data_IF_712472692811
#
_entry.id   IF_712472692811
#
_cell.length_a   1.000
_cell.length_b   1.000
_cell.length_c   1.000
_cell.angle_alpha   90.00
_cell.angle_beta   90.00
_cell.angle_gamma   90.00
#
_symmetry.space_group_name_H-M   'P 1'
#
loop_
_entity.id
_entity.type
_entity.pdbx_description
1 polymer ?
#
# COMPACT_ATOMS: atom_id res chain seq x y z
N UNK A 1 11.68 12.52 -8.84
CA UNK A 1 10.69 11.56 -9.07
C UNK A 1 10.18 11.67 -10.45
N UNK A 2 10.01 10.32 -11.14
CA UNK A 2 8.86 10.38 -12.42
C UNK A 2 8.32 8.94 -12.81
N UNK A 3 7.35 8.86 -13.56
CA UNK A 3 6.87 7.70 -13.67
C UNK A 3 6.57 7.49 -15.45
N UNK A 4 7.58 6.23 -15.63
CA UNK A 4 7.05 5.84 -17.37
C UNK A 4 7.09 4.90 -17.37
N UNK A 5 6.68 3.98 -18.59
CA UNK A 5 6.49 2.79 -19.41
C UNK A 5 7.80 2.42 -20.08
N UNK A 6 8.20 0.90 -19.63
CA UNK A 6 9.56 0.75 -20.17
C UNK A 6 9.27 -1.15 -20.56
N UNK A 7 10.38 -1.61 -21.09
CA UNK A 7 10.67 -3.00 -20.99
C UNK A 7 11.21 -3.73 -20.06
N UNK A 8 10.99 -4.09 -18.87
CA UNK A 8 11.86 -4.62 -17.43
C UNK A 8 12.18 -6.07 -17.98
N UNK A 9 13.80 -5.93 -17.42
CA UNK A 9 14.14 -7.79 -17.17
C UNK A 9 14.29 -8.16 -15.55
N UNK A 10 13.52 -9.28 -14.96
CA UNK A 10 13.50 -9.81 -14.03
C UNK A 10 13.59 -11.34 -14.35
N UNK A 11 14.07 -12.23 -13.35
CA UNK A 11 14.69 -13.57 -13.59
C UNK A 11 14.75 -13.90 -14.99
N UNK A 12 15.53 -13.03 -15.95
CA UNK A 12 15.72 -13.86 -17.37
C UNK A 12 14.28 -13.85 -18.25
N UNK A 13 13.61 -13.24 -17.87
CA UNK A 13 12.20 -12.58 -18.59
C UNK A 13 12.15 -11.24 -18.80
N UNK A 14 12.26 -10.90 -19.82
CA UNK A 14 11.50 -9.09 -20.14
C UNK A 14 10.35 -9.01 -20.25
N UNK A 15 9.48 -7.94 -19.86
CA UNK A 15 8.10 -7.74 -20.34
C UNK A 15 7.68 -6.31 -20.16
N UNK A 16 6.70 -5.94 -20.14
CA UNK A 16 6.01 -4.31 -20.41
C UNK A 16 6.31 -4.11 -18.70
N UNK A 17 6.59 -2.94 -18.49
CA UNK A 17 6.20 -2.90 -17.28
C UNK A 17 5.79 -1.27 -17.07
N UNK A 18 5.28 -0.48 -15.85
CA UNK A 18 5.38 0.61 -15.11
C UNK A 18 6.05 0.86 -14.38
N UNK A 19 7.05 2.21 -14.05
CA UNK A 19 7.94 2.14 -12.61
C UNK A 19 7.58 3.50 -12.21
N UNK A 20 7.56 3.94 -11.21
CA UNK A 20 7.94 5.24 -10.39
C UNK A 20 9.38 5.05 -9.51
N UNK A 21 9.92 5.60 -10.28
CA UNK A 21 11.35 5.98 -9.78
C UNK A 21 11.87 7.01 -9.36
N UNK A 22 12.61 7.54 -8.31
CA UNK A 22 13.17 8.73 -7.58
C UNK A 22 14.70 8.37 -7.63
N UNK A 23 14.61 10.22 -7.43
CA UNK A 23 16.38 10.18 -8.04
C UNK A 23 16.93 10.21 -7.02
N UNK A 24 17.08 9.81 -5.73
CA UNK A 24 17.79 9.73 -4.33
C UNK A 24 17.43 8.36 -3.71
N UNK A 25 16.46 7.48 -4.20
CA UNK A 25 16.32 6.26 -3.02
C UNK A 25 16.75 5.25 -4.07
N UNK A 26 17.33 3.82 -3.47
CA UNK A 26 17.75 3.07 -3.57
C UNK A 26 16.54 1.83 -4.25
N UNK A 27 15.44 2.45 -4.40
CA UNK A 27 14.14 1.54 -4.33
C UNK A 27 13.54 2.54 -5.19
N UNK A 28 12.43 1.48 -5.93
CA UNK A 28 11.62 1.97 -7.24
C UNK A 28 10.16 1.43 -7.25
N UNK A 29 9.19 1.36 -7.27
CA UNK A 29 7.25 0.77 -7.73
C UNK A 29 7.69 0.28 -9.19
N UNK A 30 7.10 -1.07 -9.05
CA UNK A 30 7.14 -1.69 -10.53
C UNK A 30 5.99 -2.37 -10.41
N UNK A 31 5.56 -2.38 -11.27
CA UNK A 31 4.00 -3.29 -12.11
C UNK A 31 4.60 -3.82 -13.46
N UNK A 32 4.87 -5.23 -13.30
CA UNK A 32 5.24 -5.37 -14.52
C UNK A 32 4.74 -7.02 -14.89
N UNK A 33 4.49 -6.83 -16.29
CA UNK A 33 3.54 -7.69 -17.08
C UNK A 33 3.56 -9.49 -16.27
N UNK A 34 4.94 -9.99 -16.26
CA UNK A 34 4.81 -11.37 -16.10
C UNK A 34 5.20 -11.39 -14.59
N UNK A 35 4.32 -10.38 -14.08
CA UNK A 35 4.05 -10.50 -12.23
C UNK A 35 2.13 -10.13 -12.59
N UNK A 36 1.91 -10.15 -13.42
CA UNK A 36 0.31 -9.64 -13.91
C UNK A 36 0.35 -8.45 -12.86
N UNK A 37 1.06 -7.70 -13.42
CA UNK A 37 1.09 -6.08 -13.04
C UNK A 37 1.02 -5.85 -11.48
N UNK A 38 0.98 -6.72 -10.77
CA UNK A 38 1.11 -6.65 -9.16
C UNK A 38 1.67 -4.99 -8.93
N UNK A 39 1.40 -4.23 -7.91
CA UNK A 39 2.06 -3.56 -7.91
C UNK A 39 3.32 -3.76 -6.37
N UNK A 40 4.72 -3.70 -7.03
CA UNK A 40 6.04 -4.24 -5.72
C UNK A 40 6.74 -3.15 -5.94
N UNK A 41 7.40 -2.81 -4.63
CA UNK A 41 8.89 -1.84 -4.68
C UNK A 41 9.93 -2.96 -5.08
N UNK A 42 10.28 -2.29 -6.24
CA UNK A 42 11.96 -3.35 -6.04
C UNK A 42 13.13 -2.29 -5.23
N UNK A 43 13.81 -3.32 -4.56
CA UNK A 43 14.96 -2.94 -3.57
C UNK A 43 15.97 -2.80 -4.19
N UNK A 44 16.05 -3.56 -5.26
CA UNK A 44 17.46 -4.06 -6.02
C UNK A 44 17.82 -5.38 -6.42
N UNK A 45 19.05 -5.91 -6.23
CA UNK A 45 19.53 -7.35 -6.72
C UNK A 45 18.60 -8.08 -6.59
N UNK A 46 17.40 -8.06 -7.61
CA UNK A 46 16.26 -9.13 -7.99
C UNK A 46 15.38 -9.11 -6.91
N UNK A 47 15.86 -8.17 -5.84
CA UNK A 47 14.66 -8.70 -4.70
C UNK A 47 13.32 -7.60 -4.70
N UNK A 48 12.17 -8.13 -5.00
CA UNK A 48 11.28 -6.95 -4.75
C UNK A 48 10.19 -7.69 -3.32
N UNK A 49 9.28 -6.60 -3.31
CA UNK A 49 8.13 -6.74 -1.79
C UNK A 49 6.85 -6.37 -2.74
N UNK A 50 6.05 -6.93 -2.38
CA UNK A 50 4.58 -6.76 -2.57
C UNK A 50 3.60 -6.49 -1.33
N UNK A 51 2.76 -5.20 -1.17
CA UNK A 51 1.82 -5.50 -0.13
C UNK A 51 0.66 -6.59 -0.72
N UNK A 52 0.75 -7.38 -1.41
CA UNK A 52 -0.55 -8.26 -2.18
C UNK A 52 -1.56 -7.22 -2.95
N UNK A 53 -2.54 -8.25 -2.24
CA UNK A 53 -3.90 -8.16 -3.71
C UNK A 53 -4.89 -8.10 -2.82
N UNK A 54 -6.22 -7.63 -3.63
CA UNK A 54 -7.64 -8.74 -3.25
C UNK A 54 -7.62 -10.04 -3.95
N UNK A 55 -7.84 -10.90 -2.60
CA UNK A 55 -8.03 -12.25 -3.07
C UNK A 55 -9.23 -13.37 -2.29
N UNK A 56 -9.94 -14.56 -2.85
CA UNK A 56 -10.56 -15.58 -2.21
C UNK A 56 -10.20 -16.67 -2.46
N UNK A 57 -10.30 -17.43 -1.38
CA UNK A 57 -10.23 -18.75 -2.01
C UNK A 57 -11.39 -19.95 -1.58
N UNK A 58 -11.91 -20.91 -2.09
CA UNK A 58 -13.22 -21.49 -2.00
C UNK A 58 -12.89 -22.50 -1.59
N UNK A 59 -13.85 -23.16 0.00
CA UNK A 59 -13.85 -24.55 0.15
C UNK A 59 -15.01 -25.22 -0.51
N UNK A 60 -15.43 -24.97 -1.67
CA UNK A 60 -16.15 -25.73 -2.26
C UNK A 60 -15.78 -26.30 -3.66
N UNK A 61 -14.81 -25.60 -4.49
CA UNK A 61 -13.78 -26.53 -5.38
C UNK A 61 -12.83 -26.10 -5.46
N UNK A 62 -11.78 -25.66 -4.14
CA UNK A 62 -10.60 -25.92 -3.82
C UNK A 62 -9.79 -24.41 -4.67
N UNK A 63 -10.30 -23.76 -5.41
CA UNK A 63 -9.66 -22.91 -6.26
C UNK A 63 -9.28 -21.43 -5.56
N UNK A 64 -8.20 -20.63 -5.47
CA UNK A 64 -7.72 -19.66 -5.61
C UNK A 64 -8.22 -18.52 -6.15
N UNK A 65 -8.52 -17.96 -5.85
CA UNK A 65 -9.60 -16.26 -7.03
C UNK A 65 -8.65 -15.08 -6.67
N UNK A 66 -7.57 -15.33 -7.77
CA UNK A 66 -6.24 -13.93 -7.08
C UNK A 66 -6.30 -13.46 -8.58
N UNK A 67 -5.68 -11.85 -8.80
CA UNK A 67 -4.86 -11.65 -10.09
C UNK A 67 -3.78 -12.40 -10.61
N UNK A 68 -3.36 -12.89 -9.76
CA UNK A 68 -1.61 -14.22 -10.22
C UNK A 68 -2.15 -15.20 -11.17
N UNK A 69 -3.64 -15.24 -11.05
CA UNK A 69 -3.80 -17.09 -11.88
C UNK A 69 -4.30 -16.70 -12.98
N UNK A 70 -4.23 -15.12 -13.58
CA UNK A 70 -4.61 -14.75 -14.98
C UNK A 70 -3.28 -14.37 -15.46
N UNK A 71 -2.35 -16.00 -15.58
CA UNK A 71 -1.31 -15.49 -16.47
C UNK A 71 -0.84 -15.62 -17.75
N UNK A 72 -2.50 -15.09 -18.42
CA UNK A 72 -2.64 -14.74 -19.97
C UNK A 72 -2.75 -12.94 -19.90
N UNK A 73 -3.21 -12.35 -18.74
CA UNK A 73 -3.44 -10.94 -18.44
C UNK A 73 -4.62 -10.52 -19.18
N UNK A 74 -5.90 -11.49 -19.08
CA UNK A 74 -6.76 -11.60 -19.88
C UNK A 74 -7.79 -10.27 -19.23
N UNK A 75 -7.45 -9.75 -17.63
CA UNK A 75 -7.85 -8.88 -17.18
C UNK A 75 -7.38 -8.01 -16.28
N UNK A 76 -6.21 -8.28 -15.85
CA UNK A 76 -4.86 -7.71 -15.08
C UNK A 76 -4.45 -6.49 -16.36
N UNK A 77 -4.81 -4.69 -15.94
CA UNK A 77 -4.52 -3.68 -16.67
C UNK A 77 -3.44 -3.07 -15.64
N UNK A 78 -2.12 -2.00 -16.15
CA UNK A 78 -2.15 -0.88 -15.11
C UNK A 78 -2.27 0.53 -15.98
N UNK A 79 -2.39 1.76 -15.86
CA UNK A 79 -2.55 3.08 -16.32
C UNK A 79 -1.64 3.81 -15.49
N UNK A 80 -1.00 4.56 -15.73
CA UNK A 80 -0.24 6.25 -15.43
C UNK A 80 -1.21 7.15 -15.47
N UNK A 81 -2.39 7.32 -14.19
CA UNK A 81 -2.82 7.90 -14.13
C UNK A 81 -2.54 9.88 -14.12
N UNK A 82 -1.20 9.81 -13.21
CA UNK A 82 -0.47 11.18 -13.03
C UNK A 82 1.06 10.60 -13.40
N UNK A 83 1.71 12.29 -13.64
CA UNK A 83 3.38 11.96 -13.47
C UNK A 83 3.67 13.15 -13.43
N UNK A 84 4.27 13.11 -12.40
CA UNK A 84 4.83 14.66 -12.61
C UNK A 84 6.22 14.68 -11.01
N UNK A 85 6.75 15.52 -10.92
CA UNK A 85 7.64 15.71 -9.63
C UNK A 85 7.14 15.58 -8.30
N UNK A 86 6.64 15.95 -7.45
CA UNK A 86 5.72 16.33 -6.79
C UNK A 86 4.71 14.70 -6.44
N UNK A 87 4.18 14.18 -7.45
CA UNK A 87 3.34 13.03 -6.94
C UNK A 87 3.11 12.23 -8.38
N UNK A 88 3.23 11.09 -8.76
CA UNK A 88 2.84 10.04 -9.50
C UNK A 88 2.14 9.40 -8.39
N UNK A 89 0.62 9.06 -9.70
CA UNK A 89 -0.17 7.85 -9.41
C UNK A 89 -0.37 6.84 -10.85
N UNK A 90 -0.18 5.29 -10.26
CA UNK A 90 -0.62 4.51 -11.10
C UNK A 90 -1.71 3.68 -10.48
N UNK A 91 -2.41 3.23 -11.63
CA UNK A 91 -3.60 2.74 -11.52
C UNK A 91 -3.52 0.81 -12.01
N UNK A 92 -3.60 0.26 -11.05
CA UNK A 92 -3.86 -1.40 -11.29
C UNK A 92 -5.61 -1.77 -11.48
N UNK A 93 -5.71 -2.54 -12.43
CA UNK A 93 -6.95 -2.98 -12.56
C UNK A 93 -7.29 -4.28 -12.41
N UNK A 94 -7.54 -5.53 -11.93
CA UNK A 94 -8.06 -6.78 -12.16
C UNK A 94 -8.96 -7.70 -11.67
N UNK A 95 -8.99 -8.42 -12.36
CA UNK A 95 -10.53 -9.63 -11.80
C UNK A 95 -9.91 -10.43 -10.99
N UNK A 96 -10.40 -11.23 -9.83
CA UNK A 96 -10.46 -12.14 -8.86
C UNK A 96 -10.56 -13.33 -9.95
N UNK A 97 -9.79 -14.17 -10.80
CA UNK A 97 -9.60 -15.35 -11.60
C UNK A 97 -9.33 -17.04 -11.34
N UNK A 98 -10.14 -17.89 -11.14
CA UNK A 98 -8.99 -18.96 -10.84
C UNK A 98 -7.97 -19.54 -11.60
N UNK A 99 -7.23 -20.65 -11.76
CA UNK A 99 -6.42 -20.64 -13.13
C UNK A 99 -6.83 -21.65 -14.38
N UNK A 100 -7.95 -21.51 -14.01
CA UNK A 100 -9.59 -21.89 -15.22
C UNK A 100 -9.78 -20.54 -16.00
N UNK A 101 -9.51 -19.42 -15.54
CA UNK A 101 -9.88 -17.69 -16.49
C UNK A 101 -11.17 -17.76 -16.01
N UNK A 102 -12.13 -18.22 -14.58
CA UNK A 102 -13.42 -18.43 -14.02
C UNK A 102 -13.41 -17.46 -13.18
N UNK A 103 -14.14 -16.17 -13.29
CA UNK A 103 -13.98 -15.10 -12.15
C UNK A 103 -15.11 -15.81 -10.84
N UNK A 104 -14.94 -15.26 -9.77
CA UNK A 104 -15.14 -15.18 -8.21
C UNK A 104 -16.79 -14.67 -8.14
N UNK A 105 -18.03 -15.08 -8.49
CA UNK A 105 -19.23 -14.63 -8.72
C UNK A 105 -19.23 -14.46 -10.17
N UNK A 106 -18.56 -13.98 -11.06
CA UNK A 106 -18.26 -14.12 -12.20
C UNK A 106 -17.92 -12.89 -13.31
N UNK A 107 -18.13 -11.66 -11.86
CA UNK A 107 -17.24 -10.35 -11.64
C UNK A 107 -16.43 -9.92 -10.71
N UNK A 108 -16.16 -10.37 -9.94
CA UNK A 108 -15.32 -10.62 -8.78
C UNK A 108 -14.07 -9.35 -9.32
N UNK A 109 -13.77 -8.01 -9.07
CA UNK A 109 -12.86 -7.21 -9.23
C UNK A 109 -11.88 -6.06 -8.34
N UNK A 110 -11.14 -5.71 -8.61
CA UNK A 110 -10.75 -4.65 -7.90
C UNK A 110 -9.95 -4.04 -8.59
N UNK A 111 -9.50 -2.31 -8.43
CA UNK A 111 -8.87 -1.31 -8.35
C UNK A 111 -8.21 -1.17 -7.60
N UNK A 112 -6.77 -0.98 -7.56
CA UNK A 112 -5.34 0.07 -6.84
C UNK A 112 -5.00 0.57 -7.21
N UNK A 113 -5.02 1.73 -6.27
CA UNK A 113 -4.21 3.41 -6.84
C UNK A 113 -2.99 3.26 -6.25
N UNK A 114 -1.95 3.39 -6.51
CA UNK A 114 -0.71 3.96 -5.67
C UNK A 114 -0.48 5.38 -5.59
N UNK A 115 -0.28 6.37 -4.87
CA UNK A 115 -0.36 7.59 -4.96
C UNK A 115 1.02 7.74 -3.79
N UNK A 116 2.32 7.93 -4.95
CA UNK A 116 3.67 8.17 -5.06
C UNK A 116 4.00 9.46 -4.90
N UNK A 117 5.00 9.35 -3.64
CA UNK A 117 5.31 10.85 -3.33
C UNK A 117 7.15 10.76 -3.18
N UNK A 118 7.23 12.11 -3.72
CA UNK A 118 8.95 12.25 -3.14
C UNK A 118 9.71 11.55 -2.05
N UNK A 119 9.20 11.25 -0.97
CA UNK A 119 9.77 10.69 -0.08
C UNK A 119 9.98 9.45 -0.32
N UNK A 120 9.27 8.75 -0.97
CA UNK A 120 9.50 7.08 -1.52
C UNK A 120 7.93 6.30 -0.99
N UNK A 121 7.11 7.22 -0.49
CA UNK A 121 6.43 5.98 0.27
C UNK A 121 4.72 6.72 -0.97
N UNK A 122 4.11 6.09 -1.00
CA UNK A 122 2.85 5.39 -1.53
C UNK A 122 1.63 5.15 -0.42
N UNK A 123 0.64 6.17 -1.09
CA UNK A 123 -0.83 5.66 -0.28
C UNK A 123 -1.19 4.13 -1.24
N UNK A 124 -1.26 2.91 -1.03
CA UNK A 124 -1.77 2.06 -2.01
C UNK A 124 -3.25 2.34 -1.62
N UNK A 125 -3.91 2.30 -2.21
CA UNK A 125 -5.89 2.59 -2.00
C UNK A 125 -6.08 1.16 -3.18
N UNK A 126 -7.32 0.00 -1.96
CA UNK A 126 -7.72 -1.03 -2.86
C UNK A 126 -8.69 -0.40 -2.80
N UNK A 127 -9.65 -0.81 -3.63
CA UNK A 127 -11.46 -1.04 -3.65
C UNK A 127 -11.39 -2.44 -4.56
N UNK A 128 -12.49 -3.01 -3.68
CA UNK A 128 -13.13 -4.10 -4.02
C UNK A 128 -15.02 -3.93 -4.62
N UNK A 129 -14.87 -4.70 -5.81
CA UNK A 129 -16.26 -4.97 -6.26
C UNK A 129 -16.42 -6.51 -5.93
N UNK A 130 -17.13 -7.59 -4.83
CA UNK A 130 -16.92 -8.31 -5.00
C UNK A 130 -18.45 -8.46 -6.02
N UNK A 131 -18.31 -10.15 -6.73
CA UNK A 131 -19.28 -10.31 -8.07
C UNK A 131 -20.18 -10.66 -7.60
N UNK A 132 -21.46 -10.59 -8.22
CA UNK A 132 -22.79 -11.09 -8.19
C UNK A 132 -23.45 -11.54 -9.24
N UNK A 133 -23.09 -11.99 -10.53
CA UNK A 133 -23.66 -12.41 -11.76
C UNK A 133 -23.84 -14.12 -11.43
N UNK A 134 -23.15 -14.22 -10.30
CA UNK A 134 -23.64 -16.28 -10.92
C UNK A 134 -22.63 -16.97 -9.20
N UNK A 135 -22.91 -18.11 -8.95
CA UNK A 135 -22.59 -18.89 -7.58
C UNK A 135 -21.25 -19.17 -8.00
N UNK A 136 -20.09 -18.69 -9.10
CA UNK A 136 -18.86 -19.36 -9.24
C UNK A 136 -18.13 -19.15 -8.07
N UNK A 137 -17.31 -20.46 -7.37
CA UNK A 137 -16.26 -19.82 -6.24
C UNK A 137 -17.33 -20.48 -4.52
N UNK A 138 -18.64 -20.54 -5.26
CA UNK A 138 -19.74 -20.88 -3.90
C UNK A 138 -19.25 -20.19 -2.91
N UNK A 139 -19.44 -20.72 -1.75
CA UNK A 139 -18.53 -19.46 -0.49
C UNK A 139 -16.93 -18.88 -0.61
N UNK A 140 -16.81 -17.70 0.37
CA UNK A 140 -15.79 -17.90 0.27
C UNK A 140 -14.73 -18.31 1.71
N UNK A 141 -13.82 -18.76 1.40
CA UNK A 141 -13.16 -19.14 2.70
C UNK A 141 -12.25 -17.65 3.32
N UNK A 142 -12.17 -16.91 2.82
CA UNK A 142 -11.43 -15.64 3.29
C UNK A 142 -11.68 -14.57 1.69
N UNK A 143 -11.70 -13.17 2.74
CA UNK A 143 -11.57 -12.08 1.94
C UNK A 143 -10.00 -11.72 2.35
N UNK A 144 -8.72 -11.71 1.50
CA UNK A 144 -7.68 -10.86 1.93
C UNK A 144 -7.14 -9.95 1.01
N UNK A 145 -6.59 -8.58 2.17
CA UNK A 145 -6.57 -7.25 1.40
C UNK A 145 -4.97 -6.88 0.96
N UNK A 146 -4.02 -8.06 1.99
CA UNK A 146 -2.87 -7.43 2.22
C UNK A 146 -1.64 -8.51 2.84
N UNK A 147 -0.87 -8.78 2.59
CA UNK A 147 0.50 -9.58 2.55
C UNK A 147 1.91 -8.77 2.93
N UNK A 148 2.63 -9.47 3.81
CA UNK A 148 3.97 -9.01 3.66
C UNK A 148 4.72 -10.48 2.66
N UNK A 149 5.14 -10.41 1.57
CA UNK A 149 5.36 -10.99 0.54
C UNK A 149 7.05 -10.34 0.07
N UNK A 150 7.99 -11.08 0.34
CA UNK A 150 9.22 -10.85 -0.79
C UNK A 150 9.31 -11.84 -1.68
N UNK A 151 9.66 -11.44 -2.98
CA UNK A 151 10.13 -12.17 -4.03
C UNK A 151 10.97 -12.12 -4.53
N UNK A 152 11.75 -13.02 -5.12
CA UNK A 152 13.43 -13.42 -5.31
C UNK A 152 13.32 -13.98 -6.74
N UNK A 153 14.26 -13.13 -7.47
CA UNK A 153 14.21 -13.49 -8.54
C UNK A 153 15.42 -15.19 -8.62
N UNK A 154 15.30 -15.62 -9.76
CA UNK A 154 15.94 -17.17 -10.09
C UNK A 154 17.60 -16.53 -9.77
N UNK A 155 17.95 -17.45 -8.97
CA UNK A 155 19.52 -17.23 -8.43
C UNK A 155 19.76 -16.59 -7.22
N UNK A 156 18.47 -15.94 -6.40
CA UNK A 156 18.43 -15.15 -5.27
C UNK A 156 17.89 -16.10 -3.98
N UNK A 157 18.53 -16.79 -3.15
CA UNK A 157 17.52 -17.12 -2.16
C UNK A 157 17.27 -16.34 -0.68
N UNK A 158 15.55 -16.06 -0.44
CA UNK A 158 15.44 -15.30 0.29
C UNK A 158 15.80 -15.42 1.89
N UNK A 159 16.50 -16.50 2.13
CA UNK A 159 17.65 -17.05 3.46
C UNK A 159 18.56 -16.04 3.57
N UNK A 160 18.95 -15.76 2.49
CA UNK A 160 20.49 -15.01 2.32
C UNK A 160 20.38 -13.28 2.32
N UNK A 161 18.90 -13.26 1.68
CA UNK A 161 18.83 -11.88 1.63
C UNK A 161 18.36 -11.28 2.86
N UNK A 162 16.99 -11.68 4.14
CA UNK A 162 16.53 -11.88 5.09
C UNK A 162 17.67 -11.05 5.49
N UNK A 163 18.00 -10.45 6.98
CA UNK A 163 18.51 -10.08 7.87
C UNK A 163 17.92 -11.06 9.15
N UNK A 164 18.71 -12.23 9.90
CA UNK A 164 18.24 -13.21 10.51
C UNK A 164 18.87 -12.62 12.02
N UNK A 165 18.38 -13.01 12.72
CA UNK A 165 17.08 -14.15 13.27
C UNK A 165 15.90 -13.58 13.10
N UNK A 166 15.24 -12.23 13.08
CA UNK A 166 14.36 -11.76 12.90
C UNK A 166 13.79 -10.87 11.76
N UNK A 167 13.76 -11.53 10.52
CA UNK A 167 13.37 -11.32 9.57
C UNK A 167 12.12 -9.96 9.41
N UNK A 168 11.27 -9.48 10.39
CA UNK A 168 9.78 -9.15 9.96
C UNK A 168 10.26 -8.39 11.60
N UNK A 169 9.42 -7.42 11.77
CA UNK A 169 9.10 -6.38 12.64
C UNK A 169 7.76 -5.92 12.09
N UNK A 170 7.11 -5.87 13.44
CA UNK A 170 5.79 -5.17 13.82
C UNK A 170 5.78 -4.23 14.89
N UNK A 171 5.58 -2.67 13.93
CA UNK A 171 5.20 -1.99 15.50
C UNK A 171 3.79 -1.56 15.34
N UNK A 172 3.90 -1.10 16.82
CA UNK A 172 2.19 -0.56 17.28
C UNK A 172 1.27 1.05 16.99
N UNK A 173 2.82 1.33 17.02
CA UNK A 173 2.40 3.50 16.94
C UNK A 173 2.64 3.66 18.44
N UNK A 174 2.86 2.67 19.32
CA UNK A 174 2.49 3.52 20.35
C UNK A 174 4.03 3.16 21.17
N UNK A 175 5.67 2.71 20.70
CA UNK A 175 6.58 2.23 21.27
C UNK A 175 6.36 0.67 21.38
N UNK A 176 5.19 -0.18 21.35
CA UNK A 176 5.86 -1.70 21.26
C UNK A 176 6.17 -2.41 19.71
N UNK A 177 7.18 -3.08 19.98
CA UNK A 177 7.33 -3.99 19.03
C UNK A 177 7.50 -5.31 18.84
N UNK A 178 7.33 -5.72 18.04
CA UNK A 178 7.69 -7.59 18.35
C UNK A 178 8.27 -8.07 16.97
N UNK A 179 9.37 -8.41 16.81
CA UNK A 179 10.98 -8.83 16.19
C UNK A 179 10.08 -10.54 15.79
N UNK A 180 9.66 -10.88 15.00
CA UNK A 180 9.13 -11.98 14.52
C UNK A 180 10.40 -12.81 14.41
N UNK A 181 10.82 -14.15 14.65
CA UNK A 181 11.84 -15.03 14.39
C UNK A 181 11.58 -15.42 13.22
N UNK A 182 12.85 -16.05 12.21
CA UNK A 182 12.80 -17.42 11.38
C UNK A 182 13.01 -18.51 12.02
N UNK A 183 12.84 -19.85 11.38
CA UNK A 183 11.58 -19.64 10.57
C UNK A 183 10.38 -19.33 11.43
N UNK A 184 9.35 -18.70 11.04
CA UNK A 184 8.18 -18.78 11.47
C UNK A 184 7.62 -19.68 12.39
N UNK A 185 7.31 -18.58 13.54
CA UNK A 185 7.11 -19.89 14.52
C UNK A 185 5.80 -20.77 14.52
N UNK A 186 4.53 -20.59 13.56
CA UNK A 186 3.43 -21.56 13.40
C UNK A 186 4.00 -22.68 12.68
N UNK A 187 3.00 -23.69 12.94
CA UNK A 187 3.05 -24.86 12.09
C UNK A 187 2.21 -25.17 11.00
N UNK A 188 1.60 -24.57 10.93
CA UNK A 188 0.31 -24.21 9.94
C UNK A 188 -0.18 -22.48 9.92
N UNK A 189 -0.87 -22.72 8.93
CA UNK A 189 -1.98 -21.56 9.07
C UNK A 189 -2.43 -20.99 10.05
N UNK A 190 -1.99 -20.16 10.97
CA UNK A 190 -2.04 -20.09 12.37
C UNK A 190 -2.39 -18.78 12.69
N UNK A 191 -3.34 -18.18 13.39
CA UNK A 191 -3.79 -16.83 13.93
C UNK A 191 -2.54 -15.72 14.12
N UNK A 192 -1.92 -14.84 14.20
CA UNK A 192 -1.19 -14.08 14.97
C UNK A 192 -1.10 -13.77 16.20
N UNK A 193 -2.50 -13.43 16.49
CA UNK A 193 -2.99 -13.63 17.64
C UNK A 193 -3.24 -14.45 18.69
N UNK A 194 -3.14 -15.43 18.72
CA UNK A 194 -2.30 -16.74 19.60
C UNK A 194 -0.67 -16.78 19.86
N UNK A 195 0.30 -16.12 18.82
CA UNK A 195 1.82 -15.69 19.20
C UNK A 195 1.79 -14.39 19.89
N UNK A 196 0.98 -13.51 19.62
CA UNK A 196 1.21 -12.01 20.29
C UNK A 196 0.29 -11.79 20.26
N UNK A 197 -0.54 -11.94 21.65
CA UNK A 197 -2.34 -11.10 21.57
C UNK A 197 -2.19 -9.65 21.89
N UNK A 198 -1.00 -9.05 22.41
CA UNK A 198 -0.81 -7.72 22.29
C UNK A 198 -1.40 -6.89 20.79
N UNK A 199 -1.27 -7.65 19.90
CA UNK A 199 -1.79 -6.80 18.56
C UNK A 199 -2.95 -6.51 18.56
N UNK A 200 -4.11 -6.95 19.05
CA UNK A 200 -5.35 -6.76 19.58
C UNK A 200 -5.51 -5.55 20.25
N UNK A 201 -4.36 -5.02 20.61
CA UNK A 201 -5.15 -3.58 21.36
C UNK A 201 -4.36 -2.61 20.77
N UNK A 202 -3.52 -2.60 19.73
CA UNK A 202 -3.14 -1.73 18.82
C UNK A 202 -4.17 -0.74 17.96
N UNK A 203 -3.26 0.10 17.90
CA UNK A 203 -4.06 1.57 17.11
C UNK A 203 -3.84 1.36 16.02
N UNK A 204 -2.50 0.34 15.41
CA UNK A 204 -2.13 0.69 13.89
C UNK A 204 -1.26 -0.46 13.66
N UNK A 205 -0.37 -0.89 12.73
CA UNK A 205 0.27 -1.84 12.12
C UNK A 205 1.63 -1.46 11.09
N UNK A 206 2.38 -1.56 11.50
CA UNK A 206 3.83 -1.31 10.96
C UNK A 206 4.43 -2.49 10.75
N UNK A 207 4.44 -2.67 9.64
CA UNK A 207 4.81 -4.17 9.20
C UNK A 207 6.66 -3.50 8.16
N UNK A 208 7.44 -4.07 8.49
CA UNK A 208 8.39 -4.47 7.98
C UNK A 208 9.22 -5.51 7.52
N UNK A 209 10.02 -5.76 6.58
CA UNK A 209 10.80 -6.58 6.41
C UNK A 209 12.15 -6.22 6.39
N UNK A 210 13.03 -6.91 7.62
CA UNK A 210 14.26 -6.44 7.31
C UNK A 210 14.90 -7.29 6.51
N UNK A 211 15.87 -6.99 5.52
CA UNK A 211 16.95 -7.17 4.34
C UNK A 211 18.55 -6.71 4.78
N UNK A 212 19.48 -7.76 4.54
CA UNK A 212 20.80 -7.24 4.11
C UNK A 212 20.85 -6.66 3.71
N UNK A 213 21.72 -5.70 3.53
CA UNK A 213 22.82 -4.53 2.30
C UNK A 213 21.81 -3.90 2.09
N UNK A 214 20.53 -4.09 1.91
CA UNK A 214 19.39 -3.77 1.00
C UNK A 214 18.15 -2.64 1.80
N UNK A 215 17.44 -1.91 0.89
CA UNK A 215 16.44 -1.21 1.48
C UNK A 215 15.36 -1.85 1.97
N UNK A 216 14.81 -1.68 3.28
CA UNK A 216 13.74 -2.55 4.12
C UNK A 216 12.51 -2.27 4.08
N UNK A 217 11.35 -3.03 2.90
CA UNK A 217 9.93 -2.72 2.77
C UNK A 217 9.48 -2.62 3.68
N UNK A 218 8.58 -1.91 3.49
CA UNK A 218 7.32 -1.83 4.87
C UNK A 218 5.92 -1.85 4.04
N UNK A 219 4.69 -2.17 5.05
CA UNK A 219 3.35 -1.49 4.63
C UNK A 219 2.62 -1.33 6.10
N UNK A 220 2.18 -0.32 5.93
CA UNK A 220 1.40 0.04 7.18
C UNK A 220 0.26 0.54 7.26
N UNK A 221 -0.76 0.33 7.99
CA UNK A 221 -2.53 0.56 7.86
C UNK A 221 -3.13 0.56 9.85
N UNK A 222 -4.01 1.77 9.49
CA UNK A 222 -4.38 1.84 10.96
C UNK A 222 -5.43 1.05 11.65
N UNK A 223 -5.44 0.22 12.37
CA UNK A 223 -6.97 -0.04 13.25
C UNK A 223 -8.36 1.14 13.25
N UNK A 224 -8.62 1.34 12.06
CA UNK A 224 -9.63 2.39 11.92
C UNK A 224 -10.60 1.56 10.43
N UNK A 225 -11.82 1.57 11.17
CA UNK A 225 -12.63 0.91 10.14
C UNK A 225 -13.11 1.39 8.91
N UNK A 226 -12.52 3.21 9.38
CA UNK A 226 -12.93 4.46 7.94
C UNK A 226 -11.70 3.97 7.19
N UNK A 227 -10.58 3.48 7.32
CA UNK A 227 -9.45 3.49 6.67
C UNK A 227 -8.79 1.99 6.24
N UNK A 228 -9.66 1.31 6.87
CA UNK A 228 -8.75 -0.17 7.10
C UNK A 228 -10.71 -1.19 7.57
N UNK A 229 -11.59 -1.00 7.01
CA UNK A 229 -12.35 -2.19 6.86
C UNK A 229 -12.16 -3.33 7.61
N UNK A 230 -12.70 -3.74 8.29
CA UNK A 230 -12.37 -5.11 8.45
C UNK A 230 -13.08 -6.01 9.71
N UNK A 231 -13.99 -7.39 9.66
CA UNK A 231 -14.59 -7.57 10.66
C UNK A 231 -14.00 -8.40 12.38
N UNK A 232 -14.58 -8.59 13.32
CA UNK A 232 -14.07 -8.26 14.41
C UNK A 232 -13.55 -10.12 14.26
N UNK A 233 -11.72 -10.46 14.85
CA UNK A 233 -10.80 -11.27 14.84
C UNK A 233 -11.88 -13.06 15.32
N UNK A 234 -12.34 -13.42 14.51
CA UNK A 234 -12.89 -14.39 15.07
C UNK A 234 -11.74 -15.86 15.58
N UNK A 235 -10.78 -15.63 15.44
CA UNK A 235 -9.68 -16.29 16.66
C UNK A 235 -10.11 -16.27 18.01
N UNK A 236 -9.35 -15.12 18.31
CA UNK A 236 -9.52 -14.44 19.69
C UNK A 236 -11.11 -13.40 20.08
N UNK A 237 -11.65 -12.84 19.27
CA UNK A 237 -13.39 -12.45 19.39
C UNK A 237 -12.81 -11.03 19.58
N UNK A 238 -11.77 -10.51 19.36
CA UNK A 238 -11.53 -9.00 19.77
C UNK A 238 -11.59 -8.14 18.49
N UNK A 239 -11.82 -6.90 18.35
CA UNK A 239 -11.75 -5.97 17.27
C UNK A 239 -10.82 -5.44 16.58
N UNK A 240 -9.96 -6.32 15.72
CA UNK A 240 -8.75 -6.12 14.83
C UNK A 240 -9.01 -6.95 13.90
N UNK A 241 -8.29 -6.57 12.49
CA UNK A 241 -7.87 -7.65 11.51
C UNK A 241 -7.40 -8.69 11.86
N UNK A 242 -8.25 -9.74 11.11
CA UNK A 242 -7.58 -11.45 11.00
C UNK A 242 -6.03 -11.47 10.57
N UNK A 243 -4.61 -11.62 11.44
CA UNK A 243 -4.08 -11.64 10.59
C UNK A 243 -3.69 -13.61 10.63
N UNK A 244 -3.29 -13.75 9.43
CA UNK A 244 -2.99 -15.33 9.34
C UNK A 244 -1.16 -15.32 9.20
N UNK A 245 -0.70 -16.08 10.38
CA UNK A 245 0.73 -16.46 10.16
C UNK A 245 1.15 -17.19 9.39
N UNK A 246 2.00 -17.21 8.16
CA UNK A 246 2.67 -18.52 7.24
C UNK A 246 2.97 -19.60 8.45
N UNK A 247 2.74 -20.37 7.42
CA UNK A 247 4.06 -21.92 8.57
C UNK A 247 5.15 -21.48 7.97
N UNK A 248 5.98 -21.96 9.07
CA UNK A 248 7.39 -21.84 8.97
C UNK A 248 8.32 -23.17 9.00
N UNK A 249 7.71 -23.86 9.48
CA UNK A 249 8.29 -25.04 9.50
C UNK A 249 8.45 -25.85 8.17
N UNK A 250 9.81 -25.95 7.75
CA UNK A 250 10.33 -26.76 6.06
C UNK A 250 10.27 -25.90 5.10
N UNK A 251 9.86 -24.40 5.38
CA UNK A 251 10.11 -23.49 4.45
C UNK A 251 8.98 -23.43 3.84
N UNK A 252 7.96 -24.22 3.88
CA UNK A 252 6.60 -24.42 2.91
C UNK A 252 5.27 -23.06 2.72
N UNK A 253 6.39 -21.58 3.27
CA UNK A 253 6.03 -21.07 2.92
C UNK A 253 6.63 -19.95 1.87
N UNK A 254 7.48 -20.55 1.16
CA UNK A 254 8.09 -20.02 -0.23
C UNK A 254 7.65 -20.82 -1.49
N UNK A 255 7.34 -20.17 -2.50
CA UNK A 255 6.32 -20.72 -3.73
C UNK A 255 6.90 -20.37 -4.70
N UNK A 256 6.64 -21.16 -5.94
CA UNK A 256 6.97 -20.98 -7.15
C UNK A 256 6.13 -20.58 -8.10
N UNK A 257 4.82 -20.66 -7.63
CA UNK A 257 4.03 -20.31 -8.40
C UNK A 257 3.44 -19.35 -9.06
N UNK A 258 4.63 -18.33 -8.52
CA UNK A 258 4.81 -16.44 -8.87
C UNK A 258 6.08 -16.36 -8.70
N UNK A 259 6.56 -15.61 -8.92
CA UNK A 259 6.34 -14.29 -10.60
C UNK A 259 7.23 -15.03 -11.55
N UNK A 260 6.78 -15.01 -12.64
CA UNK A 260 7.65 -15.31 -13.75
C UNK A 260 7.28 -16.71 -14.70
N UNK A 261 6.25 -17.43 -13.72
CA UNK A 261 5.48 -18.98 -14.54
C UNK A 261 4.42 -18.74 -15.10
N UNK A 262 4.19 -19.62 -15.99
CA UNK A 262 3.15 -20.30 -16.70
C UNK A 262 2.53 -21.08 -16.52
N UNK A 263 2.79 -21.64 -15.62
CA UNK A 263 2.07 -22.97 -15.04
C UNK A 263 0.36 -22.78 -15.00
N UNK A 264 -0.09 -23.52 -15.11
CA UNK A 264 -1.78 -23.32 -15.04
C UNK A 264 -2.05 -24.65 -14.41
N UNK A 265 -1.66 -25.87 -14.30
CA UNK A 265 -2.03 -27.26 -13.83
C UNK A 265 -1.75 -27.23 -12.52
N UNK A 266 -2.59 -26.69 -11.64
CA UNK A 266 -2.41 -26.74 -9.71
C UNK A 266 -3.80 -25.95 -9.34
N UNK A 267 -3.58 -26.09 -8.13
CA UNK A 267 -4.65 -25.86 -6.95
C UNK A 267 -4.11 -24.92 -5.97
N UNK A 268 -4.44 -23.84 -5.77
CA UNK A 268 -4.31 -22.97 -4.56
C UNK A 268 -2.51 -22.88 -5.04
N UNK A 269 -1.20 -22.81 -3.97
CA UNK A 269 -0.20 -22.86 -4.26
C UNK A 269 0.68 -24.26 -4.49
N UNK A 270 2.33 -23.44 -5.38
CA UNK A 270 2.73 -24.78 -5.55
C UNK A 270 3.94 -24.22 -4.48
N UNK A 271 4.72 -24.76 -3.43
CA UNK A 271 5.57 -25.42 -2.97
C UNK A 271 7.01 -24.88 -3.65
N UNK A 272 8.13 -24.42 -3.51
CA UNK A 272 9.56 -24.08 -4.38
C UNK A 272 10.62 -25.14 -3.91
N UNK A 273 10.37 -25.69 -2.65
CA UNK A 273 10.98 -26.95 -1.92
C UNK A 273 12.36 -27.17 -2.61
N UNK A 274 12.88 -27.95 -3.74
CA UNK A 274 14.32 -28.17 -3.94
C UNK A 274 14.49 -26.75 -4.92
N UNK A 275 13.74 -26.05 -5.39
CA UNK A 275 13.81 -25.07 -6.42
C UNK A 275 13.92 -23.78 -5.83
N UNK A 276 14.47 -23.36 -4.49
CA UNK A 276 14.40 -22.18 -4.02
C UNK A 276 16.00 -22.03 -4.30
N UNK A 277 16.30 -20.56 -5.02
CA UNK A 277 17.20 -20.06 -5.80
C UNK A 277 17.72 -20.60 -7.03
N UNK A 278 16.82 -21.65 -7.55
CA UNK A 278 16.86 -21.98 -9.09
C UNK A 278 15.81 -21.33 -9.74
N UNK A 279 14.87 -20.95 -8.89
CA UNK A 279 13.75 -20.13 -9.99
C UNK A 279 13.40 -19.11 -9.24
N UNK A 280 12.34 -18.23 -10.15
CA UNK A 280 11.68 -17.06 -9.43
C UNK A 280 10.81 -17.56 -8.24
N UNK A 281 10.75 -17.24 -6.96
CA UNK A 281 10.16 -17.63 -5.79
C UNK A 281 9.35 -16.35 -5.00
N UNK A 282 8.35 -16.81 -4.35
CA UNK A 282 7.97 -15.54 -3.47
C UNK A 282 7.90 -15.95 -2.34
N UNK A 283 8.11 -15.62 -0.62
CA UNK A 283 8.03 -15.80 0.49
C UNK A 283 7.05 -15.08 1.27
N UNK A 284 6.00 -15.43 1.77
CA UNK A 284 4.74 -15.43 2.67
C UNK A 284 5.04 -15.35 4.08
N UNK A 285 5.02 -14.27 4.91
CA UNK A 285 5.10 -13.63 6.21
C UNK A 285 4.18 -14.40 7.01
N UNK A 286 2.96 -13.22 6.56
CA UNK A 286 2.17 -13.36 7.30
C UNK A 286 1.00 -12.13 6.23
N UNK A 287 -0.35 -12.41 6.49
CA UNK A 287 -1.62 -11.97 5.39
C UNK A 287 -2.64 -11.37 6.50
N UNK A 288 -3.37 -10.13 5.62
CA UNK A 288 -4.29 -9.33 6.55
C UNK A 288 -5.34 -10.10 6.00
N UNK A 289 -6.78 -10.29 6.51
CA UNK A 289 -7.93 -10.63 6.10
C UNK A 289 -8.81 -9.98 6.68
N UNK A 290 -9.82 -9.41 5.65
CA UNK A 290 -11.44 -8.69 5.93
C UNK A 290 -12.05 -9.86 7.04
N UNK A 291 -11.85 -11.02 6.23
CA UNK A 291 -12.44 -11.52 7.13
C UNK A 291 -11.93 -13.46 6.89
N UNK A 292 -11.31 -13.92 7.66
CA UNK A 292 -11.27 -15.32 7.18
C UNK A 292 -11.75 -16.85 8.07
N UNK A 293 -12.13 -17.85 7.46
CA UNK A 293 -12.75 -19.02 7.73
C UNK A 293 -11.73 -19.80 8.61
N UNK A 294 -11.68 -20.24 10.28
CA UNK A 294 -11.27 -21.04 10.82
C UNK A 294 -12.15 -22.82 10.96
N UNK A 295 -12.96 -22.31 10.82
CA UNK A 295 -13.90 -23.64 10.96
C UNK A 295 -15.12 -23.91 10.06
N UNK A 296 -15.67 -25.04 9.73
CA UNK A 296 -16.46 -25.43 8.76
C UNK A 296 -17.62 -24.49 8.75
N UNK A 297 -18.06 -24.25 10.10
CA UNK A 297 -19.27 -23.45 10.52
C UNK A 297 -19.16 -22.09 10.32
N UNK A 298 -17.88 -21.24 10.22
CA UNK A 298 -17.75 -19.48 10.56
C UNK A 298 -18.35 -19.02 8.50
N UNK A 299 -19.06 -18.36 9.20
CA UNK A 299 -19.60 -17.33 7.75
C UNK A 299 -18.53 -15.83 7.38
N UNK A 300 -18.05 -16.15 6.74
CA UNK A 300 -17.31 -15.41 5.43
C UNK A 300 -17.95 -14.30 5.24
N UNK A 301 -18.64 -12.89 5.44
CA UNK A 301 -19.39 -11.96 4.98
C UNK A 301 -18.66 -11.71 3.92
N UNK A 302 -19.56 -11.20 2.62
CA UNK A 302 -18.74 -10.69 1.74
C UNK A 302 -18.93 -8.97 1.98
N UNK A 303 -17.51 -8.86 1.83
CA UNK A 303 -17.42 -7.09 1.67
C UNK A 303 -18.30 -6.26 0.74
N UNK A 304 -19.06 -4.71 1.01
CA UNK A 304 -19.84 -4.08 0.25
C UNK A 304 -19.10 -3.79 -0.87
N UNK A 305 -20.00 -3.33 -2.08
CA UNK A 305 -19.65 -2.47 -3.03
C UNK A 305 -18.98 -1.39 -2.97
N UNK A 306 -17.86 -1.49 -3.01
CA UNK A 306 -17.00 -0.57 -3.49
C UNK A 306 -16.03 -0.32 -1.91
N UNK A 307 -16.27 -1.47 -1.20
CA UNK A 307 -15.19 -1.51 0.12
C UNK A 307 -13.87 -1.36 -0.36
N UNK A 308 -12.86 -0.16 0.37
CA UNK A 308 -11.62 0.08 0.29
C UNK A 308 -11.00 0.29 1.89
N UNK A 309 -9.91 0.14 0.87
CA UNK A 309 -8.85 -0.24 2.27
C UNK A 309 -7.36 1.04 2.03
N UNK A 310 -6.81 2.06 2.22
CA UNK A 310 -5.63 2.20 2.53
C UNK A 310 -4.22 2.11 2.83
N UNK A 311 -3.44 1.66 2.48
CA UNK A 311 -2.22 1.34 3.27
C UNK A 311 -0.82 2.01 2.85
N UNK A 312 -0.36 2.50 3.80
CA UNK A 312 1.44 3.02 3.46
C UNK A 312 1.77 2.20 2.56
N UNK A 313 2.86 2.02 1.90
CA UNK A 313 3.78 1.40 1.11
C UNK A 313 5.25 1.63 0.76
N UNK A 314 5.92 1.40 0.67
CA UNK A 314 7.52 2.10 0.54
C UNK A 314 8.35 1.02 0.69
N UNK A 315 9.62 1.51 1.02
CA UNK A 315 11.06 1.11 1.67
C UNK A 315 11.82 1.91 2.57
N UNK A 316 12.34 1.49 3.74
CA UNK A 316 12.96 2.49 4.43
C UNK A 316 14.79 1.90 3.67
N UNK A 317 15.59 3.28 4.67
CA UNK A 317 17.11 2.96 4.39
C UNK A 317 17.20 1.74 5.04
N UNK A 318 18.82 1.26 4.42
CA UNK A 318 19.27 -0.13 4.72
C UNK A 318 19.54 0.35 6.63
N UNK A 319 18.95 -0.35 7.31
CA UNK A 319 19.73 -0.37 8.45
C UNK A 319 19.13 0.40 9.41
N UNK A 320 17.89 0.85 9.37
CA UNK A 320 17.21 1.56 10.10
C UNK A 320 16.16 0.75 11.20
N UNK A 321 15.78 0.82 11.88
CA UNK A 321 15.48 -0.32 13.36
C UNK A 321 13.48 -0.11 12.70
N UNK A 322 13.38 0.75 11.96
CA UNK A 322 12.17 1.36 11.57
C UNK A 322 10.95 2.22 12.44
N UNK A 323 11.50 2.60 13.57
CA UNK A 323 10.75 3.83 14.26
C UNK A 323 10.26 5.30 13.61
N UNK A 324 11.35 5.49 12.65
CA UNK A 324 10.69 7.06 12.16
C UNK A 324 9.48 6.22 11.22
N UNK A 325 8.94 5.17 10.54
CA UNK A 325 7.76 4.79 10.18
C UNK A 325 6.46 4.92 11.24
N UNK A 326 6.45 4.88 12.50
CA UNK A 326 5.80 5.42 13.53
C UNK A 326 5.38 6.37 13.16
N UNK A 327 6.42 7.59 12.75
CA UNK A 327 5.84 9.01 12.87
C UNK A 327 5.19 9.60 11.60
N UNK A 328 5.74 8.70 10.57
CA UNK A 328 4.97 8.92 8.86
C UNK A 328 3.24 7.92 9.61
N UNK A 329 3.04 6.85 9.92
CA UNK A 329 1.86 6.50 10.81
C UNK A 329 1.22 7.69 11.65
N UNK A 330 1.63 7.93 12.22
CA UNK A 330 0.72 9.33 13.00
C UNK A 330 0.57 10.20 12.11
N UNK A 331 1.61 10.45 11.28
CA UNK A 331 1.16 11.69 10.16
C UNK A 331 0.01 11.36 9.57
N UNK A 332 0.17 10.58 9.06
CA UNK A 332 -1.17 10.12 8.07
C UNK A 332 -2.46 9.71 8.94
N UNK A 333 -2.41 8.94 9.76
CA UNK A 333 -3.47 8.97 10.68
C UNK A 333 -4.29 10.01 10.99
N UNK A 334 -3.45 10.91 11.51
CA UNK A 334 -3.64 12.56 12.37
C UNK A 334 -3.96 13.02 11.67
N UNK A 335 -4.17 13.85 10.70
CA UNK A 335 -3.98 14.58 9.56
C UNK A 335 -4.68 16.19 10.48
N UNK A 336 -3.38 17.30 10.41
CA UNK A 336 -3.81 18.38 11.04
C UNK A 336 -4.83 19.32 10.63
N UNK A 337 -5.41 19.93 11.95
CA UNK A 337 -6.66 21.05 11.71
C UNK A 337 -5.76 21.80 10.39
N UNK A 338 -6.97 22.58 9.65
CA UNK A 338 -6.34 23.25 8.52
C UNK A 338 -7.50 24.67 8.97
N UNK A 339 -7.27 25.59 9.13
CA UNK A 339 -8.18 26.55 8.85
C UNK A 339 -7.55 27.85 7.93
N UNK A 340 -8.45 27.95 6.85
CA UNK A 340 -8.54 28.79 5.82
C UNK A 340 -8.69 30.32 6.18
N UNK A 341 -7.37 31.26 5.60
CA UNK A 341 -7.39 32.55 6.28
C UNK A 341 -8.56 33.28 4.85
N UNK A 342 -9.60 33.85 5.17
CA UNK A 342 -11.18 34.27 4.33
C UNK A 342 -10.40 35.68 3.83
N UNK A 343 -10.75 36.26 2.65
CA UNK A 343 -10.48 37.13 2.58
C UNK A 343 -11.46 38.37 2.53
N UNK A 344 -11.02 39.73 3.49
CA UNK A 344 -11.75 40.79 3.79
C UNK A 344 -12.94 40.77 3.27
N UNK A 345 -14.46 40.83 4.10
CA UNK A 345 -15.73 40.76 3.74
C UNK A 345 -16.33 39.64 3.40
N UNK A 346 -15.69 38.19 3.01
CA UNK A 346 -16.40 37.05 3.01
C UNK A 346 -17.30 36.46 4.40
N UNK A 347 -18.46 35.63 4.02
CA UNK A 347 -18.93 35.59 4.92
C UNK A 347 -18.14 33.90 5.91
N UNK A 348 -18.36 34.37 7.49
CA UNK A 348 -17.45 33.08 7.99
C UNK A 348 -18.73 31.87 8.16
N UNK A 349 -18.81 31.42 7.14
CA UNK A 349 -19.49 29.94 6.35
C UNK A 349 -18.32 29.32 6.12
N UNK A 350 -18.12 27.92 6.50
CA UNK A 350 -17.22 27.11 5.98
C UNK A 350 -17.49 26.72 4.33
N UNK A 351 -18.70 27.04 3.81
CA UNK A 351 -19.03 26.61 2.38
C UNK A 351 -19.26 27.55 1.23
N UNK A 352 -18.76 28.82 1.90
CA UNK A 352 -18.61 30.14 0.91
C UNK A 352 -17.24 30.55 1.18
N UNK A 353 -16.83 31.29 0.35
CA UNK A 353 -15.88 32.03 0.17
C UNK A 353 -14.98 31.83 -1.36
N UNK A 354 -13.83 32.75 -1.72
CA UNK A 354 -12.80 32.45 -2.46
C UNK A 354 -11.64 31.13 -2.10
N UNK A 355 -11.80 30.42 -1.41
CA UNK A 355 -11.24 29.37 -0.74
C UNK A 355 -11.80 28.83 0.09
N UNK A 356 -12.04 27.75 -0.24
CA UNK A 356 -13.00 26.29 0.34
C UNK A 356 -11.60 25.32 1.01
N UNK A 357 -11.73 24.73 2.00
CA UNK A 357 -11.07 23.13 2.44
C UNK A 357 -11.99 22.30 2.14
N UNK A 358 -11.97 21.16 1.69
CA UNK A 358 -12.67 20.06 1.07
C UNK A 358 -12.16 19.20 2.06
N UNK A 359 -11.08 18.92 2.93
CA UNK A 359 -10.43 18.08 3.63
C UNK A 359 -9.52 17.85 3.74
N UNK A 360 -8.98 16.25 4.38
CA UNK A 360 -8.23 15.53 3.98
C UNK A 360 -8.42 14.10 3.25
N UNK A 361 -7.69 14.40 1.95
CA UNK A 361 -7.80 12.75 1.24
C UNK A 361 -6.88 11.52 1.66
N UNK A 362 -7.08 10.95 1.97
CA UNK A 362 -6.78 9.70 2.51
C UNK A 362 -6.14 9.16 1.36
N UNK A 363 -6.48 8.42 0.19
CA UNK A 363 -5.86 8.24 -1.12
C UNK A 363 -4.66 8.97 -1.32
N UNK A 364 -5.05 10.27 -1.25
CA UNK A 364 -4.38 11.14 -2.33
C UNK A 364 -2.93 11.23 -0.72
N UNK A 365 -3.33 11.32 0.57
CA UNK A 365 -2.55 11.33 1.44
C UNK A 365 -2.47 13.31 1.79
N UNK A 366 -3.47 13.92 1.28
CA UNK A 366 -3.11 15.15 0.68
C UNK A 366 -4.44 15.72 1.56
N UNK A 367 -4.48 17.27 1.67
CA UNK A 367 -5.39 18.56 2.39
C UNK A 367 -5.94 19.34 1.06
N UNK A 368 -7.46 19.11 0.57
CA UNK A 368 -7.64 19.30 -0.49
C UNK A 368 -8.24 20.43 -0.20
N UNK A 369 -8.00 21.65 -1.39
CA UNK A 369 -8.17 23.07 -1.42
C UNK A 369 -8.81 23.18 -2.42
N UNK A 370 -10.00 23.74 -2.44
CA UNK A 370 -10.58 24.30 -4.03
C UNK A 370 -11.27 25.98 -3.57
N UNK A 371 -10.06 26.75 -5.15
CA UNK A 371 -10.05 28.17 -5.01
C UNK A 371 -10.74 29.06 -6.09
N UNK A 372 -11.20 30.25 -6.33
CA UNK A 372 -11.47 30.29 -7.40
C UNK A 372 -11.12 31.98 -7.62
N UNK A 373 -10.62 32.33 -9.26
CA UNK A 373 -10.00 33.81 -9.10
C UNK A 373 -8.65 33.36 -8.45
N UNK A 374 -7.79 34.89 -7.75
CA UNK A 374 -6.60 35.02 -7.76
C UNK A 374 -5.64 33.34 -7.10
N UNK A 375 -4.90 33.27 -8.06
CA UNK A 375 -3.83 32.38 -7.84
C UNK A 375 -3.02 32.40 -6.17
N UNK A 376 -4.13 32.76 -4.68
CA UNK A 376 -3.36 33.01 -3.33
C UNK A 376 -4.25 32.15 -2.46
N UNK A 377 -3.64 31.15 -1.80
CA UNK A 377 -4.18 30.74 -0.60
C UNK A 377 -3.51 30.94 0.61
N UNK A 378 -4.08 30.87 1.88
CA UNK A 378 -3.25 31.31 3.31
C UNK A 378 -4.48 30.30 3.72
N UNK A 379 -3.55 29.80 4.88
CA UNK A 379 -4.01 29.00 5.72
C UNK A 379 -3.35 28.55 7.08
N UNK A 380 -3.73 28.48 8.46
CA UNK A 380 -3.46 27.73 9.39
C UNK A 380 -3.42 26.28 9.33
N UNK A 381 -2.07 25.52 9.67
CA UNK A 381 -1.91 24.26 9.84
C UNK A 381 -1.32 24.19 11.14
N UNK A 382 -2.60 22.93 12.27
CA UNK A 382 -2.30 22.91 13.88
C UNK A 382 -2.26 21.37 13.29
N UNK A 383 -1.23 20.79 13.88
CA UNK A 383 -0.61 19.48 14.02
C UNK A 383 -1.18 19.23 15.41
N UNK A 384 -1.93 18.29 15.16
CA UNK A 384 -1.79 17.00 16.85
C UNK A 384 -1.42 16.01 16.95
N UNK A 385 -0.23 15.81 15.59
CA UNK A 385 0.57 14.87 15.79
C UNK A 385 1.59 15.37 14.55
N UNK A 386 2.75 15.29 14.56
CA UNK A 386 3.84 15.72 13.62
C UNK A 386 3.32 15.91 12.34
N UNK A 387 3.41 16.75 11.67
CA UNK A 387 3.02 16.49 9.92
C UNK A 387 4.15 16.58 9.42
N UNK A 388 4.40 15.05 8.78
CA UNK A 388 5.40 14.50 7.85
C UNK A 388 5.27 14.93 6.38
N UNK A 389 5.80 15.76 5.95
CA UNK A 389 6.24 16.29 4.31
C UNK A 389 4.71 16.52 3.54
N UNK A 390 4.14 17.82 4.76
CA UNK A 390 2.48 17.73 4.23
C UNK A 390 2.25 17.97 2.48
N UNK A 391 1.00 17.57 1.86
CA UNK A 391 0.32 17.87 0.59
C UNK A 391 -0.49 18.65 0.43
N UNK A 392 -0.43 19.45 -0.05
CA UNK A 392 -1.55 20.54 -0.50
C UNK A 392 -2.14 20.07 -1.95
N UNK A 393 -3.37 19.95 -2.22
CA UNK A 393 -4.17 19.99 -3.20
C UNK A 393 -4.84 20.91 -3.60
N UNK A 394 -4.58 21.79 -4.68
CA UNK A 394 -5.33 23.26 -4.66
C UNK A 394 -6.05 23.06 -5.54
N UNK A 395 -7.07 23.45 -6.45
CA UNK A 395 -7.54 22.99 -7.25
C UNK A 395 -8.50 24.80 -8.02
N UNK A 396 -8.21 24.70 -9.31
CA UNK A 396 -8.62 25.87 -9.84
C UNK A 396 -7.47 26.61 -10.24
N UNK A 397 -6.20 26.65 -9.69
CA UNK A 397 -4.72 27.15 -10.05
C UNK A 397 -4.55 27.29 -11.31
N UNK A 398 -4.83 28.84 -12.11
CA UNK A 398 -4.28 28.96 -13.57
C UNK A 398 -2.32 29.18 -13.31
N UNK A 399 -1.68 29.48 -12.46
CA UNK A 399 -0.65 29.93 -12.71
C UNK A 399 0.55 28.73 -12.73
N UNK A 400 1.18 28.57 -13.56
CA UNK A 400 2.17 27.07 -13.84
C UNK A 400 3.43 27.39 -13.04
N UNK A 401 3.27 28.01 -12.14
CA UNK A 401 4.37 28.59 -10.71
C UNK A 401 3.68 28.54 -9.34
N UNK A 402 4.59 28.04 -8.12
CA UNK A 402 4.01 28.87 -6.67
C UNK A 402 5.48 29.27 -6.00
N UNK A 403 4.94 30.49 -5.31
CA UNK A 403 6.00 29.85 -4.52
C UNK A 403 5.55 30.49 -2.85
N UNK A 404 5.91 29.51 -2.11
CA UNK A 404 5.10 28.90 -0.72
C UNK A 404 5.62 29.44 0.00
N UNK A 405 5.25 29.79 0.92
CA UNK A 405 5.78 30.97 2.46
C UNK A 405 5.07 29.59 3.60
N UNK A 406 6.11 29.88 5.16
CA UNK A 406 5.37 29.38 6.12
C UNK A 406 6.30 30.83 7.17
N UNK A 407 5.35 30.92 7.70
CA UNK A 407 5.24 32.29 8.90
C UNK A 407 5.73 33.36 8.21
N UNK A 408 5.57 33.62 6.74
CA UNK A 408 6.25 35.19 6.92
C UNK A 408 7.64 34.69 5.78
N UNK A 409 8.61 33.39 5.81
CA UNK A 409 8.96 33.20 5.35
C UNK A 409 9.56 32.51 3.92
N UNK A 410 10.03 32.49 3.31
CA UNK A 410 9.86 31.86 1.94
C UNK A 410 10.52 30.87 1.76
N UNK A 411 10.08 29.05 1.67
CA UNK A 411 10.31 27.82 2.11
C UNK A 411 11.06 27.95 1.03
N UNK A 412 12.73 27.38 1.02
CA UNK A 412 14.08 26.80 0.20
C UNK A 412 13.40 26.18 -0.96
N UNK A 413 13.85 26.33 -2.26
CA UNK A 413 13.18 25.90 -3.72
C UNK A 413 13.17 23.94 -2.95
N UNK A 414 14.44 23.46 -2.69
CA UNK A 414 14.91 22.34 -2.28
C UNK A 414 13.71 21.82 -1.58
N UNK A 415 13.02 22.28 -0.73
CA UNK A 415 12.28 22.05 0.32
C UNK A 415 10.76 21.68 -0.54
N UNK A 416 10.62 22.00 -1.45
CA UNK A 416 8.93 22.35 -2.05
C UNK A 416 8.74 21.79 -3.78
N UNK A 417 8.29 20.76 -3.84
CA UNK A 417 8.19 19.76 -4.83
C UNK A 417 6.88 20.51 -5.17
N UNK A 418 6.45 20.79 -6.71
CA UNK A 418 4.90 21.30 -7.10
C UNK A 418 4.92 20.75 -8.60
N UNK A 419 3.15 20.49 -8.92
CA UNK A 419 3.52 19.98 -9.97
C UNK A 419 2.34 20.73 -10.41
N UNK A 420 1.82 21.50 -11.69
CA UNK A 420 0.21 21.96 -11.99
C UNK A 420 0.13 20.64 -13.35
N UNK A 421 -0.87 20.33 -12.80
CA UNK A 421 -1.71 19.70 -13.97
C UNK A 421 -3.22 20.17 -14.53
N UNK A 422 -3.17 20.34 -15.80
CA UNK A 422 -4.22 21.27 -15.55
C UNK A 422 -4.67 22.42 -14.77
N UNK A 423 -5.97 22.52 -13.55
CA UNK A 423 -5.79 23.88 -13.12
C UNK A 423 -5.66 23.05 -11.71
N UNK A 424 -4.85 21.72 -11.50
CA UNK A 424 -4.74 21.40 -10.32
C UNK A 424 -2.99 21.38 -10.15
N UNK A 425 -2.62 22.03 -8.90
CA UNK A 425 -1.41 22.43 -8.22
C UNK A 425 -1.61 21.50 -6.80
N UNK A 426 -0.58 20.85 -7.15
CA UNK A 426 0.23 19.49 -5.76
C UNK A 426 1.51 20.49 -5.75
N UNK A 427 1.35 20.43 -4.64
CA UNK A 427 2.30 20.96 -3.25
C UNK A 427 2.70 20.44 -2.61
N UNK A 428 4.10 19.25 -2.51
CA UNK A 428 4.78 18.43 -1.43
C UNK A 428 5.71 19.50 -0.88
N UNK A 429 5.69 19.87 0.20
CA UNK A 429 6.73 20.32 0.90
C UNK A 429 7.51 19.36 2.50
N UNK A 430 8.96 19.46 1.72
CA UNK A 430 9.68 18.39 2.79
C UNK A 430 9.43 18.99 3.79
N UNK A 431 9.52 18.21 4.76
CA UNK A 431 9.52 18.71 6.55
C UNK A 431 8.98 18.26 7.96
N UNK A 432 9.27 18.68 8.93
CA UNK A 432 8.21 18.43 9.55
C UNK A 432 7.90 19.33 10.92
N UNK A 433 6.43 19.73 10.62
CA UNK A 433 5.58 20.57 11.49
C UNK A 433 5.02 20.34 12.76
N UNK A 434 5.71 20.46 13.86
CA UNK A 434 4.54 19.88 15.12
C UNK A 434 3.89 21.38 15.61
N UNK A 435 4.60 22.40 15.76
CA UNK A 435 3.84 23.57 16.05
C UNK A 435 2.72 24.58 15.06
N UNK A 436 1.65 25.01 15.36
CA UNK A 436 0.59 25.77 14.33
C UNK A 436 1.97 26.76 13.49
N UNK A 437 1.73 26.33 12.28
CA UNK A 437 2.53 27.19 11.08
C UNK A 437 1.70 27.98 9.91
N UNK A 438 1.39 28.86 9.23
CA UNK A 438 0.86 29.62 8.91
C UNK A 438 1.80 29.27 6.83
N UNK A 439 0.79 28.53 6.28
CA UNK A 439 1.22 28.61 4.98
C UNK A 439 0.29 29.33 4.07
N UNK A 440 1.35 30.26 3.23
CA UNK A 440 0.66 31.22 2.57
C UNK A 440 1.34 30.52 0.77
N UNK A 441 0.09 30.27 -0.08
CA UNK A 441 0.51 29.65 -1.71
C UNK A 441 0.41 31.06 -2.02
N UNK A 442 1.28 31.71 -3.02
CA UNK A 442 0.93 32.51 -4.49
C UNK A 442 2.25 32.99 -5.53
N UNK A 443 1.30 33.81 -6.58
CA UNK A 443 2.21 33.14 -7.82
C UNK A 443 3.52 33.91 -7.75
#
# INVERSE_FOLDING_TARGET
MRAYETQLEFSGKTGHAVIVEFDDKPWRFVFWDKAQYVGCVDVGDDVWFTPEWCETNSPNDLHCYEPIMDKQLRWSRVQILEAGPARARVKWSYTLPDMRYRIFHGDTRAEEIYTVYPDGVAVREVVLWPGTKNNHGGNANLWQVAEWILVNGAGSNPLEVMEMPTPFTLRSGTGEVINVPWPLPANDFEPFCDYYPQIADWPMYIGKINLKGQANPFMIFAKDQALFPHMHCNACGKDHPYFNMFPGKNLFNIYKHWPVTDMEDFIEWVPAGDDVGKVATHTSFMDVNFAMRRKSSDYIPTPDQGATWYILVGATQQGTDGAELEEIAHSYRSPAKIEIHKDPGEPNEIHRGRVLLEGYDFALRSYVIRKHGEDRVKLTMTPSKPQLNPVFLINGWNSPTVTVTVDGEVVPAEQVVHQVAGDDLVVWIKGRFEEPATFEFVR
#
